data_IF_962285948821
#
_entry.id   IF_962285948821
#
_cell.length_a   1.000
_cell.length_b   1.000
_cell.length_c   1.000
_cell.angle_alpha   90.00
_cell.angle_beta   90.00
_cell.angle_gamma   90.00
#
_symmetry.space_group_name_H-M   'P 1'
#
loop_
_entity.id
_entity.type
_entity.pdbx_description
1 polymer ?
#
# COMPACT_ATOMS: atom_id res chain seq x y z
N UNK A 1 -16.03 -46.28 14.33
CA UNK A 1 -15.01 -46.47 14.01
C UNK A 1 -14.65 -45.94 12.58
N UNK A 2 -14.53 -44.49 12.45
CA UNK A 2 -13.60 -43.67 11.41
C UNK A 2 -12.73 -42.56 12.31
N UNK A 3 -11.29 -42.41 11.53
CA UNK A 3 -11.17 -41.20 12.46
C UNK A 3 -9.95 -41.50 13.36
N UNK A 4 -9.12 -42.25 13.22
CA UNK A 4 -7.64 -42.27 13.93
C UNK A 4 -6.58 -42.12 13.50
N UNK A 5 -6.85 -42.85 12.04
CA UNK A 5 -5.29 -42.90 11.01
C UNK A 5 -5.61 -42.13 10.23
N UNK A 6 -5.95 -40.97 9.93
CA UNK A 6 -5.71 -40.11 8.97
C UNK A 6 -5.24 -38.86 9.80
N UNK A 7 -5.45 -38.72 11.03
CA UNK A 7 -4.87 -37.57 11.95
C UNK A 7 -3.52 -38.17 11.56
N UNK A 8 -2.88 -39.50 12.20
CA UNK A 8 -1.73 -39.95 12.39
C UNK A 8 -0.62 -39.19 11.17
N UNK A 9 -1.03 -39.67 10.14
CA UNK A 9 -0.37 -39.06 8.68
C UNK A 9 0.23 -37.80 8.50
N UNK A 10 -0.83 -36.43 9.10
CA UNK A 10 -0.66 -35.15 8.89
C UNK A 10 0.81 -34.95 9.83
N UNK A 11 1.09 -35.59 10.50
CA UNK A 11 1.69 -35.04 12.04
C UNK A 11 3.33 -35.66 11.55
N UNK A 12 3.21 -36.21 10.82
CA UNK A 12 4.91 -37.00 10.19
C UNK A 12 6.09 -36.21 9.31
N UNK A 13 6.98 -35.94 9.47
CA UNK A 13 8.52 -35.46 8.91
C UNK A 13 8.81 -36.81 8.12
N UNK A 14 8.72 -36.85 7.08
CA UNK A 14 8.81 -38.50 6.12
C UNK A 14 10.02 -38.12 5.02
N UNK A 15 11.36 -37.04 5.36
CA UNK A 15 12.13 -36.91 4.60
C UNK A 15 13.23 -38.08 3.72
N UNK A 16 12.61 -39.52 4.25
CA UNK A 16 12.84 -40.35 3.71
C UNK A 16 12.20 -41.73 3.18
N UNK A 17 11.19 -41.35 2.74
CA UNK A 17 10.65 -42.28 1.48
C UNK A 17 9.88 -41.93 0.27
N UNK A 18 9.88 -41.91 -0.93
CA UNK A 18 9.10 -41.12 -1.58
C UNK A 18 7.46 -42.16 -1.96
N UNK A 19 6.98 -43.41 -1.63
CA UNK A 19 5.52 -43.56 -1.60
C UNK A 19 5.44 -42.84 0.14
N UNK A 20 5.89 -42.69 1.02
CA UNK A 20 5.10 -42.24 2.15
C UNK A 20 4.75 -40.76 1.57
N UNK A 21 5.75 -39.89 0.70
CA UNK A 21 5.45 -38.61 0.65
C UNK A 21 3.89 -38.45 -0.50
N UNK A 22 4.19 -39.33 -0.95
CA UNK A 22 3.24 -39.12 -2.01
C UNK A 22 1.42 -39.30 -1.01
N UNK A 23 1.46 -39.92 -0.31
CA UNK A 23 0.37 -40.28 0.55
C UNK A 23 -0.16 -39.39 1.71
N UNK A 24 1.00 -38.71 2.37
CA UNK A 24 1.21 -37.37 3.00
C UNK A 24 0.85 -36.10 2.33
N UNK A 25 1.29 -36.12 0.81
CA UNK A 25 0.97 -34.74 -0.50
C UNK A 25 -0.72 -34.88 0.03
N UNK A 26 -1.69 -36.21 -0.64
CA UNK A 26 -2.69 -36.27 -0.31
C UNK A 26 -3.69 -35.83 0.89
N UNK A 27 -3.11 -36.70 1.81
CA UNK A 27 -3.78 -36.56 3.33
C UNK A 27 -3.70 -35.13 3.53
N UNK A 28 -2.66 -34.01 3.49
CA UNK A 28 -2.30 -32.82 3.87
C UNK A 28 -3.75 -32.00 2.71
N UNK A 29 -3.67 -32.60 1.50
CA UNK A 29 -4.59 -31.89 0.68
C UNK A 29 -6.50 -32.21 1.02
N UNK A 30 -5.84 -33.05 1.82
CA UNK A 30 -7.41 -33.52 2.06
C UNK A 30 -7.79 -32.89 3.41
N UNK A 31 -6.72 -32.54 4.15
CA UNK A 31 -6.67 -31.63 5.69
C UNK A 31 -7.45 -30.12 5.21
N UNK A 32 -6.68 -29.68 4.25
CA UNK A 32 -7.13 -28.76 3.86
C UNK A 32 -8.37 -28.04 3.46
N UNK A 33 -8.60 -29.17 2.17
CA UNK A 33 -9.56 -28.90 1.58
C UNK A 33 -11.35 -29.18 2.65
N UNK A 34 -11.06 -30.02 3.74
CA UNK A 34 -11.89 -30.09 4.87
C UNK A 34 -11.88 -29.21 6.01
N UNK A 35 -10.77 -28.18 5.94
CA UNK A 35 -10.73 -26.92 6.72
C UNK A 35 -11.04 -26.06 5.71
N UNK A 36 -11.43 -26.24 4.80
CA UNK A 36 -12.33 -24.89 3.84
C UNK A 36 -11.66 -24.36 3.54
N UNK A 37 -9.90 -24.56 3.06
CA UNK A 37 -9.12 -23.62 2.12
C UNK A 37 -9.80 -23.73 0.79
N UNK A 38 -9.24 -22.71 -0.22
CA UNK A 38 -9.81 -22.57 -1.42
C UNK A 38 -8.63 -23.25 -2.04
N UNK A 39 -9.05 -23.80 -3.41
CA UNK A 39 -8.37 -24.79 -4.40
C UNK A 39 -7.13 -24.14 -4.69
N UNK A 40 -6.45 -22.86 -5.28
CA UNK A 40 -5.73 -22.07 -5.24
C UNK A 40 -4.84 -22.20 -4.33
N UNK A 41 -4.98 -22.08 -3.51
CA UNK A 41 -4.08 -22.02 -1.59
C UNK A 41 -3.58 -23.75 -1.36
N UNK A 42 -4.15 -24.60 -2.39
CA UNK A 42 -4.27 -25.84 -1.61
C UNK A 42 -3.55 -26.63 -2.56
N UNK A 43 -3.26 -25.75 -4.09
CA UNK A 43 -2.55 -26.29 -5.13
C UNK A 43 -1.09 -26.00 -4.99
N UNK A 44 -1.34 -24.41 -4.52
CA UNK A 44 0.38 -23.78 -4.39
C UNK A 44 0.69 -24.40 -2.71
N UNK A 45 0.33 -25.25 -2.16
CA UNK A 45 1.08 -25.43 -0.90
C UNK A 45 0.45 -27.32 -0.93
N UNK A 46 0.46 -28.15 -1.05
CA UNK A 46 -0.08 -29.53 -1.29
C UNK A 46 1.23 -29.91 -0.91
N UNK A 47 2.43 -29.57 -1.47
CA UNK A 47 4.21 -30.04 -1.78
C UNK A 47 4.58 -29.54 -0.65
N UNK A 48 4.04 -28.47 -0.01
CA UNK A 48 4.95 -27.79 1.21
C UNK A 48 4.48 -27.35 2.73
N UNK A 49 5.56 -27.98 3.21
CA UNK A 49 4.90 -28.42 4.94
C UNK A 49 4.86 -26.51 5.50
N UNK A 50 3.44 -27.01 5.98
CA UNK A 50 2.67 -24.85 6.61
C UNK A 50 2.92 -24.93 7.76
N UNK A 51 3.30 -25.90 8.50
CA UNK A 51 3.31 -25.94 10.08
C UNK A 51 4.37 -27.07 10.41
N UNK A 52 4.93 -26.81 11.66
CA UNK A 52 5.99 -27.89 12.05
C UNK A 52 5.25 -29.15 12.28
N UNK A 53 6.35 -30.19 11.35
CA UNK A 53 5.59 -31.45 11.63
C UNK A 53 4.92 -32.46 12.98
N UNK A 54 4.70 -31.95 13.72
CA UNK A 54 3.82 -31.90 15.23
C UNK A 54 2.66 -30.95 15.34
N UNK A 55 2.40 -30.34 14.41
CA UNK A 55 1.41 -29.68 14.69
C UNK A 55 0.30 -29.57 12.93
N UNK A 56 -1.13 -29.52 13.92
CA UNK A 56 -1.87 -30.33 12.33
C UNK A 56 -2.40 -28.23 11.76
N UNK A 57 -2.74 -28.22 10.80
CA UNK A 57 -3.57 -26.96 10.53
C UNK A 57 -4.58 -26.81 11.33
N UNK A 58 -5.50 -27.99 11.65
CA UNK A 58 -6.41 -27.58 12.41
C UNK A 58 -6.17 -27.33 14.01
N UNK A 59 -6.06 -27.64 14.38
CA UNK A 59 -4.79 -26.74 15.33
C UNK A 59 -4.57 -25.93 15.75
N UNK A 60 -4.04 -24.90 14.36
CA UNK A 60 -3.50 -23.36 14.59
C UNK A 60 -5.04 -22.67 13.85
N UNK A 61 -5.96 -23.37 13.12
CA UNK A 61 -7.51 -22.68 12.84
C UNK A 61 -8.21 -22.49 14.51
N UNK A 62 -7.94 -23.25 15.10
CA UNK A 62 -8.59 -23.35 16.31
C UNK A 62 -7.95 -22.81 17.79
N UNK A 63 -6.73 -22.63 17.33
CA UNK A 63 -6.21 -21.24 17.89
C UNK A 63 -6.43 -20.05 17.77
N UNK A 64 -6.18 -19.41 16.60
CA UNK A 64 -6.26 -18.78 15.92
C UNK A 64 -8.15 -18.06 16.58
N UNK A 65 -9.04 -18.73 16.04
CA UNK A 65 -10.37 -18.93 16.70
C UNK A 65 -10.58 -18.62 18.40
N UNK A 66 -9.71 -19.12 18.86
CA UNK A 66 -9.63 -18.97 20.31
C UNK A 66 -9.58 -17.37 20.77
N UNK A 67 -8.31 -17.06 19.76
CA UNK A 67 -7.51 -15.65 20.00
C UNK A 67 -9.13 -14.57 19.14
N UNK A 68 -10.45 -15.43 19.05
CA UNK A 68 -11.19 -14.55 18.46
C UNK A 68 -10.71 -13.81 16.80
N UNK A 69 -9.85 -14.20 16.39
CA UNK A 69 -9.98 -14.40 14.82
C UNK A 69 -11.61 -15.10 14.19
N UNK A 70 -11.89 -14.46 13.12
CA UNK A 70 -13.76 -14.42 12.55
C UNK A 70 -13.61 -15.27 11.86
N UNK A 71 -11.91 -15.04 10.84
CA UNK A 71 -12.16 -15.86 9.59
C UNK A 71 -10.43 -16.69 9.78
N UNK A 72 -10.08 -17.51 10.16
CA UNK A 72 -8.92 -17.76 10.35
C UNK A 72 -8.47 -18.62 9.35
N UNK A 73 -8.74 -19.39 7.92
CA UNK A 73 -8.95 -19.75 6.73
C UNK A 73 -8.59 -18.54 5.93
N UNK A 74 -9.33 -17.39 5.76
CA UNK A 74 -9.11 -16.53 4.66
C UNK A 74 -7.95 -15.61 5.30
N UNK A 75 -7.27 -15.47 6.74
CA UNK A 75 -6.02 -14.84 7.06
C UNK A 75 -5.20 -15.22 6.91
N UNK A 76 -4.87 -17.31 6.63
CA UNK A 76 -4.02 -17.93 6.56
C UNK A 76 -3.73 -17.71 4.80
N UNK A 77 -4.94 -17.93 4.21
CA UNK A 77 -4.78 -17.68 2.36
C UNK A 77 -4.09 -16.51 2.09
N UNK A 78 -4.62 -15.07 3.20
CA UNK A 78 -3.93 -13.73 2.73
C UNK A 78 -2.46 -14.09 3.17
N UNK A 79 -2.23 -14.95 4.50
CA UNK A 79 -0.84 -14.61 4.85
C UNK A 79 -0.64 -15.66 6.11
N UNK A 80 0.25 -16.56 4.91
CA UNK A 80 0.50 -18.15 5.38
C UNK A 80 1.47 -18.30 6.45
N UNK A 81 2.04 -17.25 6.32
CA UNK A 81 3.43 -17.13 7.74
C UNK A 81 2.78 -16.74 9.29
N UNK A 82 1.33 -16.45 9.42
CA UNK A 82 1.10 -16.75 10.63
C UNK A 82 0.90 -18.42 11.39
N UNK A 83 1.28 -19.25 10.24
CA UNK A 83 0.95 -20.39 11.27
C UNK A 83 2.40 -20.52 11.73
N UNK A 84 3.49 -19.74 11.69
CA UNK A 84 4.88 -20.03 12.01
C UNK A 84 5.01 -19.16 13.12
N UNK A 85 4.11 -18.48 13.55
CA UNK A 85 4.07 -17.75 15.30
C UNK A 85 3.25 -18.70 16.06
N UNK A 86 3.83 -19.36 17.34
CA UNK A 86 3.04 -19.58 18.50
C UNK A 86 2.07 -18.99 18.95
N UNK A 87 1.10 -19.52 19.05
CA UNK A 87 -0.23 -18.95 19.93
C UNK A 87 0.24 -17.83 20.83
N UNK A 88 0.80 -18.31 21.93
CA UNK A 88 1.52 -16.97 22.55
C UNK A 88 1.89 -16.01 22.38
N UNK A 89 2.55 -15.94 21.04
CA UNK A 89 3.51 -15.00 20.40
C UNK A 89 2.18 -14.02 20.13
N UNK A 90 1.34 -14.87 19.39
CA UNK A 90 0.34 -13.91 18.75
C UNK A 90 -0.92 -12.93 19.73
N UNK A 91 -1.10 -13.87 21.12
CA UNK A 91 -1.32 -13.47 22.29
C UNK A 91 -0.97 -11.84 22.51
N UNK A 92 0.43 -12.48 23.05
CA UNK A 92 1.04 -10.99 23.55
C UNK A 92 1.51 -10.08 22.18
N UNK A 93 1.06 -10.31 21.06
CA UNK A 93 0.68 -8.97 20.74
C UNK A 93 -0.21 -8.17 20.44
N UNK A 94 -1.48 -9.16 20.32
CA UNK A 94 -3.26 -8.68 20.65
C UNK A 94 -2.73 -7.97 22.58
N UNK A 95 -2.35 -8.63 23.22
CA UNK A 95 -1.88 -7.42 24.54
C UNK A 95 -1.44 -6.52 24.35
N UNK A 96 -0.13 -6.37 24.00
CA UNK A 96 0.98 -5.39 23.41
C UNK A 96 -0.18 -4.27 22.69
N UNK A 97 -0.77 -4.44 21.44
CA UNK A 97 -1.71 -3.67 21.09
C UNK A 97 -3.01 -3.18 21.41
N UNK A 98 -3.31 -4.15 22.40
CA UNK A 98 -4.34 -3.30 23.39
C UNK A 98 -3.85 -2.33 24.57
N UNK A 99 -2.65 -2.55 25.26
CA UNK A 99 -2.13 -1.64 26.15
C UNK A 99 -1.37 -0.18 24.91
N UNK A 100 -1.12 -0.78 23.79
CA UNK A 100 -0.91 0.96 22.67
C UNK A 100 -1.92 1.45 22.42
N UNK A 101 -3.40 0.92 22.80
CA UNK A 101 -4.79 1.36 23.41
C UNK A 101 -5.89 1.44 21.69
N UNK A 102 -4.89 0.38 21.24
CA UNK A 102 -5.78 -0.30 19.52
C UNK A 102 -7.08 -0.92 20.47
N UNK A 103 -8.50 -0.58 19.71
CA UNK A 103 -9.24 -0.32 19.98
C UNK A 103 -9.96 -1.74 19.82
N UNK A 104 -9.42 -2.68 18.16
CA UNK A 104 -9.67 -3.88 18.27
C UNK A 104 -8.52 -4.52 17.54
N UNK A 105 -6.96 -5.04 18.14
CA UNK A 105 -6.29 -5.98 17.24
C UNK A 105 -6.72 -7.26 16.96
N UNK A 106 -7.35 -7.82 16.80
CA UNK A 106 -8.22 -8.57 16.18
C UNK A 106 -8.07 -8.23 14.74
N UNK A 107 -9.28 -7.19 14.73
CA UNK A 107 -9.50 -6.45 13.42
C UNK A 107 -8.57 -6.23 12.32
N UNK A 108 -7.46 -5.81 13.22
CA UNK A 108 -5.99 -5.03 12.85
C UNK A 108 -5.42 -5.95 12.12
N UNK A 109 -5.16 -6.77 12.92
CA UNK A 109 -4.05 -8.07 12.37
C UNK A 109 -4.88 -8.85 11.26
N UNK A 110 -6.06 -8.98 10.96
CA UNK A 110 -7.05 -9.76 9.87
C UNK A 110 -6.49 -8.89 8.24
N UNK A 111 -7.09 -7.20 8.69
CA UNK A 111 -6.26 -6.35 7.67
C UNK A 111 -5.14 -6.13 7.11
N UNK A 112 -4.11 -6.26 8.56
CA UNK A 112 -2.78 -6.35 8.06
C UNK A 112 -1.68 -6.97 8.75
N UNK A 113 -1.98 -8.23 8.75
CA UNK A 113 -1.25 -9.70 8.86
C UNK A 113 0.22 -8.98 9.24
N UNK A 114 1.11 -8.48 8.26
CA UNK A 114 2.21 -8.13 8.94
C UNK A 114 2.76 -7.64 10.05
N UNK A 115 1.43 -6.72 10.51
CA UNK A 115 1.64 -6.01 12.19
C UNK A 115 2.44 -7.06 12.77
N UNK A 116 2.42 -8.61 13.38
CA UNK A 116 2.88 -9.71 13.93
C UNK A 116 4.46 -9.39 13.83
N UNK A 117 4.98 -9.17 12.62
CA UNK A 117 6.30 -9.06 12.47
C UNK A 117 7.37 -7.44 12.67
N UNK A 118 6.23 -6.73 13.54
CA UNK A 118 6.91 -5.69 13.76
C UNK A 118 7.06 -6.06 16.01
N UNK A 119 7.97 -5.72 16.67
CA UNK A 119 8.14 -5.37 17.74
C UNK A 119 7.64 -4.05 18.21
N UNK A 120 6.60 -4.69 19.59
CA UNK A 120 6.09 -3.98 19.96
C UNK A 120 6.81 -2.60 19.82
N UNK A 121 8.08 -2.12 20.33
CA UNK A 121 8.10 -0.98 20.73
C UNK A 121 8.63 -0.38 19.30
N UNK A 122 8.72 -1.03 18.55
CA UNK A 122 8.91 0.00 17.11
C UNK A 122 7.48 0.82 16.77
N UNK A 123 6.09 -0.32 17.08
CA UNK A 123 5.16 0.21 16.72
C UNK A 123 4.87 1.70 17.66
N UNK A 124 5.64 1.37 19.45
CA UNK A 124 5.33 2.74 19.88
C UNK A 124 6.36 3.89 19.44
N UNK A 125 7.25 3.35 19.39
CA UNK A 125 8.49 4.51 18.63
C UNK A 125 7.16 5.36 16.94
N UNK A 126 6.79 4.78 16.74
CA UNK A 126 6.15 4.97 15.55
C UNK A 126 4.56 6.24 15.65
N UNK A 127 4.00 5.39 16.78
CA UNK A 127 2.98 6.51 17.63
C UNK A 127 3.77 7.61 18.22
N UNK A 128 4.82 7.36 18.58
CA UNK A 128 5.32 8.78 19.44
C UNK A 128 5.58 9.48 18.65
N UNK A 129 6.31 9.21 17.22
CA UNK A 129 6.93 9.36 16.04
C UNK A 129 6.04 10.70 15.41
N UNK A 130 4.62 10.24 15.38
CA UNK A 130 3.12 10.74 14.69
C UNK A 130 2.78 11.65 15.88
N UNK A 131 2.17 11.21 17.07
CA UNK A 131 2.46 12.47 18.01
C UNK A 131 3.25 13.36 18.14
N UNK A 132 4.40 13.43 17.86
CA UNK A 132 5.57 14.55 18.08
C UNK A 132 5.33 15.08 16.54
N UNK A 133 5.18 14.63 15.76
CA UNK A 133 4.29 15.74 14.45
C UNK A 133 2.78 16.13 14.26
N UNK A 134 2.60 15.87 15.76
CA UNK A 134 0.88 16.71 15.53
C UNK A 134 -0.11 16.08 15.01
N UNK A 135 0.19 14.87 14.83
CA UNK A 135 -1.03 14.13 14.72
C UNK A 135 -1.89 13.86 15.81
N UNK A 136 -3.67 13.95 15.47
CA UNK A 136 -4.27 14.03 16.53
C UNK A 136 -4.56 12.53 17.25
N UNK A 137 -4.88 11.60 16.12
CA UNK A 137 -4.99 10.32 16.88
C UNK A 137 -4.26 9.21 16.20
N UNK A 138 -2.70 9.29 16.39
CA UNK A 138 -1.39 8.48 15.70
C UNK A 138 -2.51 7.04 16.06
N UNK A 139 -3.46 6.11 16.73
CA UNK A 139 -3.78 4.98 16.78
C UNK A 139 -4.98 4.66 15.76
N UNK A 140 -5.99 5.51 15.75
CA UNK A 140 -7.13 5.63 15.03
C UNK A 140 -6.46 5.82 13.43
N UNK A 141 -5.70 6.90 13.46
CA UNK A 141 -4.77 6.71 12.07
C UNK A 141 -3.89 5.60 11.53
N UNK A 142 -3.54 4.82 12.26
CA UNK A 142 -3.11 3.32 11.85
C UNK A 142 -4.16 2.28 11.77
N UNK A 143 -4.94 2.67 12.79
CA UNK A 143 -6.15 1.44 12.54
C UNK A 143 -6.66 1.48 11.19
N UNK A 144 -7.11 2.75 10.87
CA UNK A 144 -7.56 3.18 9.42
C UNK A 144 -6.16 2.50 8.17
N UNK A 145 -5.15 2.97 8.81
CA UNK A 145 -3.87 2.86 7.65
C UNK A 145 -2.97 1.86 8.04
N UNK A 146 -2.66 0.89 7.92
CA UNK A 146 -1.69 0.34 8.84
C UNK A 146 -0.76 0.06 8.53
N UNK A 147 -0.46 0.42 6.78
CA UNK A 147 0.82 0.63 5.71
C UNK A 147 1.77 1.78 6.99
N UNK A 148 1.30 3.07 7.30
CA UNK A 148 2.40 3.86 7.95
C UNK A 148 3.48 2.79 9.22
N UNK A 149 3.06 2.13 9.69
CA UNK A 149 4.42 1.22 10.60
C UNK A 149 4.96 1.20 9.53
N UNK A 150 4.96 0.71 7.99
CA UNK A 150 6.00 0.77 7.32
C UNK A 150 6.91 1.60 6.49
N UNK A 151 6.83 2.80 6.99
CA UNK A 151 7.57 3.84 6.57
C UNK A 151 8.37 4.51 7.53
N UNK A 152 9.60 5.30 6.77
CA UNK A 152 10.85 5.51 7.84
C UNK A 152 10.26 7.09 8.76
N UNK A 153 10.48 7.58 9.84
CA UNK A 153 10.14 8.32 10.55
C UNK A 153 10.27 9.91 9.33
N UNK A 154 11.62 9.50 8.34
CA UNK A 154 12.26 10.81 7.86
C UNK A 154 10.93 10.99 6.71
N UNK A 155 10.73 9.71 6.16
CA UNK A 155 9.62 9.62 5.22
C UNK A 155 8.16 10.64 5.79
N UNK A 156 7.35 10.25 6.63
CA UNK A 156 6.45 11.14 6.91
C UNK A 156 7.04 12.81 7.58
N UNK A 157 8.40 13.08 8.22
CA UNK A 157 8.12 14.17 7.96
C UNK A 157 8.66 15.11 7.01
N UNK A 158 8.98 14.59 5.88
CA UNK A 158 9.54 15.01 4.60
C UNK A 158 7.94 15.74 4.12
N UNK A 159 6.98 14.55 4.06
CA UNK A 159 5.47 14.42 3.82
C UNK A 159 5.04 15.95 4.52
N UNK A 160 5.02 15.79 5.84
CA UNK A 160 4.43 17.20 6.86
C UNK A 160 5.08 18.20 6.32
N UNK A 161 6.30 18.54 6.19
CA UNK A 161 6.98 19.55 5.70
C UNK A 161 6.65 19.81 4.07
N UNK A 162 6.18 19.22 3.52
CA UNK A 162 5.43 19.38 1.75
C UNK A 162 4.40 19.76 1.95
N UNK A 163 3.53 19.54 2.88
CA UNK A 163 1.92 20.02 3.41
C UNK A 163 1.83 20.88 3.78
N UNK A 164 2.78 21.51 4.75
CA UNK A 164 3.06 22.50 5.13
C UNK A 164 2.97 23.63 4.21
N UNK A 165 3.57 23.64 3.34
CA UNK A 165 3.81 24.49 2.16
C UNK A 165 3.06 24.21 1.26
N UNK A 166 2.10 23.64 1.08
CA UNK A 166 0.71 23.12 -0.11
C UNK A 166 0.08 24.24 0.99
N UNK A 167 -0.28 23.90 1.80
CA UNK A 167 -1.81 24.54 2.80
C UNK A 167 -1.63 26.37 2.54
N UNK A 168 0.03 26.81 3.27
CA UNK A 168 0.40 28.15 2.98
C UNK A 168 0.13 28.41 1.48
N UNK A 169 0.75 27.89 0.72
CA UNK A 169 0.31 28.30 -0.71
C UNK A 169 -0.83 28.40 -1.42
N UNK A 170 -1.93 27.23 -0.70
CA UNK A 170 -3.54 27.47 -1.27
C UNK A 170 -3.77 27.89 -0.38
N UNK A 171 -3.77 29.09 0.77
CA UNK A 171 -4.45 29.68 1.76
C UNK A 171 -5.45 28.78 2.51
N UNK A 172 -4.99 27.04 2.70
CA UNK A 172 -6.20 26.29 2.73
C UNK A 172 -6.82 26.48 4.28
N UNK A 173 -8.08 26.28 4.65
CA UNK A 173 -8.54 26.31 6.32
C UNK A 173 -8.15 25.12 7.02
N UNK A 174 -7.83 24.54 6.58
CA UNK A 174 -7.34 23.42 7.28
C UNK A 174 -5.99 22.98 7.23
N UNK A 175 -5.10 22.71 8.27
CA UNK A 175 -3.71 22.68 8.25
C UNK A 175 -3.38 21.20 7.70
N UNK A 176 -1.80 20.92 7.35
CA UNK A 176 -1.05 19.82 7.13
C UNK A 176 -1.28 18.32 7.63
N UNK A 177 -1.91 18.31 9.21
CA UNK A 177 -1.56 17.29 9.61
C UNK A 177 -3.65 16.56 9.51
N UNK A 178 -4.36 17.62 9.45
CA UNK A 178 -5.92 17.41 9.22
C UNK A 178 -6.05 16.83 7.80
N UNK A 179 -5.28 17.75 6.72
CA UNK A 179 -5.04 17.59 5.15
C UNK A 179 -5.17 15.50 5.29
N UNK A 180 -4.02 15.34 5.70
CA UNK A 180 -2.98 13.83 5.83
C UNK A 180 -3.89 13.03 6.55
N UNK A 181 -4.72 13.39 8.07
CA UNK A 181 -5.35 12.19 8.13
C UNK A 181 -6.69 12.41 7.96
N UNK A 182 -7.32 13.11 7.60
CA UNK A 182 -8.32 12.97 6.33
C UNK A 182 -8.31 12.26 5.05
N UNK A 183 -6.82 12.69 3.97
CA UNK A 183 -6.07 12.14 2.99
C UNK A 183 -5.08 11.02 3.29
N UNK A 184 -5.39 9.85 4.16
CA UNK A 184 -4.55 8.71 3.93
C UNK A 184 -3.50 8.31 2.81
N UNK A 185 -4.21 7.86 1.82
CA UNK A 185 -3.40 7.67 0.41
C UNK A 185 -2.08 8.76 0.59
N UNK A 186 -2.50 10.26 1.32
CA UNK A 186 -1.03 10.98 1.24
C UNK A 186 -0.08 10.60 1.29
N UNK A 187 0.01 9.74 2.74
CA UNK A 187 1.21 8.37 3.04
C UNK A 187 1.90 7.75 1.81
N UNK A 188 1.35 6.76 0.76
CA UNK A 188 1.45 6.36 0.07
C UNK A 188 1.95 7.01 -1.36
N UNK A 189 1.20 8.13 -1.65
CA UNK A 189 1.83 8.61 -2.70
C UNK A 189 3.51 8.89 -3.23
N UNK A 190 3.65 9.23 -4.16
CA UNK A 190 5.40 8.83 -4.54
C UNK A 190 5.41 10.84 -4.03
N UNK A 191 6.46 11.01 -3.26
CA UNK A 191 7.10 12.14 -3.05
C UNK A 191 7.13 13.03 -4.26
N UNK A 192 7.80 12.84 -5.40
CA UNK A 192 7.88 13.47 -6.48
C UNK A 192 6.80 13.26 -7.12
N UNK A 193 5.91 12.50 -7.26
CA UNK A 193 4.31 12.76 -7.72
C UNK A 193 3.88 14.17 -7.43
N UNK A 194 4.04 13.99 -5.64
CA UNK A 194 3.26 15.35 -5.20
C UNK A 194 3.62 16.50 -5.53
N UNK A 195 5.49 16.54 -5.62
CA UNK A 195 6.03 18.02 -5.95
C UNK A 195 5.94 18.16 -7.49
N UNK A 196 5.85 17.37 -8.30
CA UNK A 196 5.56 17.82 -9.30
C UNK A 196 3.76 18.77 -9.53
N UNK A 197 3.03 17.57 -9.07
CA UNK A 197 1.77 18.46 -9.02
C UNK A 197 1.80 19.52 -8.44
N UNK A 198 1.93 19.59 -7.40
CA UNK A 198 2.27 21.00 -6.57
C UNK A 198 3.18 22.36 -7.45
N UNK A 199 3.73 22.24 -8.48
CA UNK A 199 4.59 22.80 -9.49
C UNK A 199 3.73 23.68 -10.53
N UNK A 200 2.89 22.41 -11.01
CA UNK A 200 1.49 22.77 -12.25
C UNK A 200 1.20 23.47 -10.97
N UNK A 201 0.09 22.67 -10.17
CA UNK A 201 -1.37 23.78 -9.63
C UNK A 201 -0.73 25.09 -9.05
N UNK A 202 0.68 25.32 -8.40
CA UNK A 202 1.09 26.77 -8.27
C UNK A 202 1.34 27.41 -9.37
N UNK A 203 1.38 26.99 -10.53
CA UNK A 203 1.38 28.34 -11.65
C UNK A 203 -0.01 28.32 -12.15
N UNK A 204 -1.06 27.91 -11.57
CA UNK A 204 -2.39 28.33 -12.17
C UNK A 204 -3.48 28.89 -11.03
N UNK A 205 -2.59 28.83 -9.91
CA UNK A 205 -2.83 29.97 -8.50
C UNK A 205 -3.67 31.33 -8.82
N UNK A 206 -3.31 31.61 -9.71
CA UNK A 206 -3.06 32.98 -10.63
C UNK A 206 -4.49 33.24 -10.55
N UNK A 207 -5.44 32.16 -11.21
CA UNK A 207 -6.85 32.14 -11.36
C UNK A 207 -7.70 31.75 -10.27
N UNK A 208 -7.03 31.01 -9.46
CA UNK A 208 -8.15 30.67 -8.48
C UNK A 208 -9.27 31.07 -7.65
N UNK A 209 -10.43 30.28 -7.79
CA UNK A 209 -11.10 30.83 -6.51
C UNK A 209 -11.71 29.23 -5.55
N UNK A 210 -12.58 29.61 -4.98
CA UNK A 210 -13.00 28.74 -3.80
C UNK A 210 -13.49 27.21 -4.10
N UNK A 211 -14.08 27.30 -5.59
CA UNK A 211 -13.70 26.05 -6.21
C UNK A 211 -13.21 25.03 -6.26
N UNK A 212 -11.62 25.48 -6.06
CA UNK A 212 -10.79 24.86 -6.32
C UNK A 212 -10.08 23.94 -5.27
N UNK A 213 -10.51 23.94 -4.17
CA UNK A 213 -10.38 22.91 -3.06
C UNK A 213 -10.63 21.45 -3.26
N UNK A 214 -12.09 21.23 -4.12
CA UNK A 214 -12.41 20.11 -4.85
C UNK A 214 -11.23 19.55 -5.71
N UNK A 215 -11.23 20.26 -6.66
CA UNK A 215 -10.21 20.01 -7.72
C UNK A 215 -9.03 20.00 -7.94
N UNK A 216 -8.24 20.25 -6.53
CA UNK A 216 -6.70 20.31 -6.12
C UNK A 216 -6.62 18.39 -5.37
N UNK A 217 -7.66 17.87 -4.47
CA UNK A 217 -8.16 16.58 -4.71
C UNK A 217 -7.92 16.20 -5.63
N UNK A 218 -8.85 16.05 -6.77
CA UNK A 218 -9.06 15.38 -7.72
C UNK A 218 -7.42 15.16 -8.31
N UNK A 219 -6.73 16.34 -8.90
CA UNK A 219 -5.37 16.45 -9.45
C UNK A 219 -4.53 15.74 -8.45
N UNK A 220 -4.48 15.46 -7.34
CA UNK A 220 -3.39 15.14 -6.80
C UNK A 220 -3.56 13.65 -6.55
N UNK A 221 -4.39 12.70 -7.12
CA UNK A 221 -4.94 11.76 -7.67
C UNK A 221 -5.08 11.15 -9.23
N UNK A 222 -4.93 12.23 -9.52
CA UNK A 222 -4.95 12.31 -10.94
C UNK A 222 -3.55 11.40 -11.29
N UNK A 223 -3.97 10.61 -12.63
CA UNK A 223 -2.44 10.29 -13.35
C UNK A 223 -1.45 11.32 -13.06
N UNK A 224 0.03 11.16 -12.90
CA UNK A 224 0.88 12.71 -13.24
C UNK A 224 1.25 12.68 -14.54
N UNK A 225 1.02 11.45 -15.73
CA UNK A 225 1.43 11.70 -17.20
C UNK A 225 0.04 12.33 -17.71
N UNK A 226 -0.93 12.11 -17.53
CA UNK A 226 -2.04 12.37 -17.93
C UNK A 226 -2.21 14.39 -17.48
N UNK A 227 -1.96 14.62 -16.72
CA UNK A 227 -1.86 15.74 -16.13
C UNK A 227 -0.42 16.60 -16.70
N UNK A 228 -0.19 15.98 -17.05
CA UNK A 228 1.47 16.76 -17.67
C UNK A 228 0.92 16.72 -19.06
N UNK A 229 0.69 15.74 -19.69
CA UNK A 229 0.13 16.18 -21.38
C UNK A 229 -1.36 16.90 -21.42
N UNK A 230 -2.64 16.83 -20.23
CA UNK A 230 -3.26 17.59 -20.56
C UNK A 230 -2.95 19.15 -20.24
N UNK A 231 -1.37 19.39 -19.79
CA UNK A 231 -0.80 20.57 -19.77
C UNK A 231 -0.03 21.03 -21.33
N UNK A 232 0.24 20.41 -21.51
CA UNK A 232 1.06 20.50 -22.67
C UNK A 232 -0.41 20.55 -24.12
N UNK A 233 -1.46 20.19 -23.66
CA UNK A 233 -2.69 20.32 -24.78
C UNK A 233 -2.77 22.04 -24.35
N UNK A 234 -3.14 22.12 -23.46
CA UNK A 234 -3.24 23.31 -22.99
C UNK A 234 -2.70 24.59 -23.81
N UNK A 235 -1.43 24.22 -23.36
CA UNK A 235 -0.02 25.03 -23.80
C UNK A 235 -0.06 25.24 -25.60
N UNK A 236 -0.27 24.39 -26.21
CA UNK A 236 -0.39 23.96 -27.87
C UNK A 236 -1.66 24.90 -28.33
N UNK A 237 -3.00 24.80 -27.62
CA UNK A 237 -4.01 25.60 -27.85
C UNK A 237 -3.81 26.87 -27.53
N UNK A 238 -2.99 27.51 -26.48
CA UNK A 238 -3.24 29.09 -26.94
C UNK A 238 -1.70 29.51 -26.86
N UNK A 239 -0.41 28.62 -27.33
CA UNK A 239 0.74 28.49 -27.98
C UNK A 239 1.70 29.37 -27.43
N UNK A 240 1.41 28.75 -25.72
CA UNK A 240 2.24 29.79 -24.53
C UNK A 240 2.84 28.87 -23.83
N UNK A 241 4.31 28.73 -23.03
CA UNK A 241 4.87 27.74 -22.57
C UNK A 241 4.52 27.84 -21.55
N UNK A 242 3.74 28.78 -20.52
CA UNK A 242 2.93 28.67 -19.48
C UNK A 242 1.71 28.91 -19.68
N UNK A 243 0.95 28.09 -20.35
CA UNK A 243 -0.65 28.40 -20.58
C UNK A 243 -1.51 28.81 -19.31
N UNK A 244 -2.21 29.95 -19.56
CA UNK A 244 -3.17 30.44 -18.28
C UNK A 244 -4.32 29.75 -18.76
N UNK A 245 -4.37 28.73 -17.41
CA UNK A 245 -5.62 27.92 -16.79
C UNK A 245 -6.23 28.34 -15.61
N UNK A 246 -7.30 27.69 -15.78
CA UNK A 246 -8.17 26.83 -14.20
C UNK A 246 -7.95 25.37 -14.13
N UNK A 247 -7.85 25.29 -12.47
CA UNK A 247 -7.49 23.93 -12.27
C UNK A 247 -8.65 23.53 -12.99
N UNK A 248 -9.84 23.56 -13.23
CA UNK A 248 -10.99 23.12 -14.12
C UNK A 248 -10.84 22.43 -15.37
N UNK A 249 -10.65 23.41 -16.17
CA UNK A 249 -9.85 22.81 -17.67
C UNK A 249 -8.19 22.16 -17.68
N UNK A 250 -7.70 21.86 -16.51
CA UNK A 250 -6.43 21.05 -16.35
C UNK A 250 -7.20 19.92 -16.14
N UNK A 251 -8.09 19.48 -15.07
CA UNK A 251 -8.67 18.35 -14.95
C UNK A 251 -9.40 17.60 -16.07
N UNK A 252 -10.52 18.70 -16.93
CA UNK A 252 -11.03 18.29 -18.12
C UNK A 252 -9.99 17.82 -19.00
N UNK A 253 -8.95 18.40 -19.42
CA UNK A 253 -7.58 18.09 -20.20
C UNK A 253 -6.95 16.64 -20.13
N UNK A 254 -6.77 16.12 -18.47
CA UNK A 254 -6.08 15.02 -17.84
C UNK A 254 -7.24 13.86 -18.43
N UNK A 255 -8.39 14.37 -17.97
CA UNK A 255 -9.39 13.15 -18.19
C UNK A 255 -9.27 12.81 -19.77
N UNK A 256 -9.60 13.89 -20.57
CA UNK A 256 -8.95 13.47 -21.91
C UNK A 256 -8.17 12.79 -22.59
N UNK A 257 -6.68 12.93 -22.03
CA UNK A 257 -5.87 12.01 -22.24
C UNK A 257 -5.92 10.84 -21.98
N UNK A 258 -6.65 10.45 -20.70
CA UNK A 258 -7.01 9.21 -19.86
C UNK A 258 -7.84 8.39 -21.03
N UNK A 259 -8.73 8.52 -21.69
CA UNK A 259 -9.23 8.21 -22.56
C UNK A 259 -8.99 7.67 -23.84
N UNK A 260 -7.39 8.29 -24.06
CA UNK A 260 -6.51 7.81 -24.86
C UNK A 260 -5.91 6.31 -25.29
N UNK A 261 -6.36 6.33 -23.93
CA UNK A 261 -5.43 4.27 -22.99
C UNK A 261 -4.28 4.40 -23.63
N UNK A 262 -3.04 5.43 -23.94
CA UNK A 262 -1.55 5.52 -24.08
C UNK A 262 -1.34 4.80 -22.65
N UNK A 263 0.19 4.31 -23.50
CA UNK A 263 0.89 3.13 -22.36
C UNK A 263 1.54 4.34 -21.61
N UNK A 264 1.83 3.56 -20.57
CA UNK A 264 2.62 4.99 -20.28
C UNK A 264 4.24 5.05 -20.56
N UNK A 265 4.81 4.51 -21.36
CA UNK A 265 6.36 4.67 -21.81
C UNK A 265 5.77 5.53 -22.84
N UNK A 266 5.09 5.57 -23.80
CA UNK A 266 4.54 6.06 -25.05
C UNK A 266 4.09 7.39 -24.19
N UNK A 267 3.38 7.89 -23.22
CA UNK A 267 3.00 9.08 -22.28
C UNK A 267 4.60 9.64 -21.90
N UNK A 268 5.67 8.77 -21.52
CA UNK A 268 6.83 8.84 -21.04
C UNK A 268 7.57 10.08 -22.25
N UNK A 269 7.16 9.11 -23.00
CA UNK A 269 8.52 9.96 -24.37
C UNK A 269 7.37 11.01 -25.01
N UNK A 270 6.55 11.39 -24.74
CA UNK A 270 5.62 12.63 -25.59
C UNK A 270 5.85 13.69 -24.20
N UNK A 271 5.62 13.43 -22.65
CA UNK A 271 6.35 14.83 -22.11
C UNK A 271 7.76 15.17 -22.09
N UNK A 272 8.63 13.82 -22.90
CA UNK A 272 9.76 14.59 -23.13
C UNK A 272 10.30 15.63 -24.44
N UNK A 273 9.10 15.30 -25.03
CA UNK A 273 9.59 16.02 -26.32
C UNK A 273 8.49 17.15 -26.15
N UNK A 274 7.49 17.22 -24.95
CA UNK A 274 6.52 18.37 -24.88
C UNK A 274 7.51 19.44 -24.56
N UNK A 275 6.50 20.72 -25.54
CA UNK A 275 7.11 21.77 -25.79
C UNK A 275 6.91 23.14 -24.15
N UNK A 276 5.80 22.90 -24.26
CA UNK A 276 4.53 23.88 -23.39
C UNK A 276 4.57 23.65 -22.06
N UNK A 277 5.18 22.49 -21.81
CA UNK A 277 5.43 22.11 -20.20
C UNK A 277 6.78 22.87 -19.52
N UNK A 278 7.14 23.44 -18.57
CA UNK A 278 8.11 24.31 -17.92
C UNK A 278 8.89 23.56 -17.59
N UNK A 279 10.26 23.55 -17.91
CA UNK A 279 11.52 23.08 -17.86
C UNK A 279 11.84 22.39 -16.26
N UNK A 280 11.80 22.99 -15.43
CA UNK A 280 11.89 23.07 -13.79
C UNK A 280 10.72 21.58 -14.20
N UNK A 281 9.72 21.43 -14.18
CA UNK A 281 8.56 20.54 -13.81
C UNK A 281 8.75 19.35 -14.67
N UNK A 282 9.48 19.73 -15.73
CA UNK A 282 10.21 18.27 -16.77
C UNK A 282 11.06 17.71 -16.15
N UNK A 283 12.34 18.38 -15.48
CA UNK A 283 13.43 17.98 -14.83
C UNK A 283 12.76 17.64 -13.47
N UNK A 284 12.14 17.87 -12.48
CA UNK A 284 11.65 17.26 -11.50
C UNK A 284 10.60 15.72 -11.96
N UNK A 285 9.94 15.90 -12.56
CA UNK A 285 9.06 14.28 -13.34
C UNK A 285 10.29 13.60 -13.71
N UNK A 286 11.05 13.99 -14.72
CA UNK A 286 12.38 13.00 -15.02
C UNK A 286 13.25 12.18 -13.89
N UNK A 287 13.56 13.34 -12.76
CA UNK A 287 14.00 12.89 -11.36
C UNK A 287 13.48 11.75 -10.87
N UNK A 288 11.81 11.69 -10.59
CA UNK A 288 11.26 10.71 -9.90
C UNK A 288 10.90 9.42 -10.93
N UNK A 289 10.89 9.93 -12.17
CA UNK A 289 10.40 8.92 -12.77
C UNK A 289 11.12 8.67 -14.65
N UNK A 290 12.32 8.19 -14.18
CA UNK A 290 13.65 8.02 -15.55
C UNK A 290 12.77 7.42 -16.58
N UNK A 291 13.82 7.60 -17.70
CA UNK A 291 13.24 6.72 -18.92
C UNK A 291 13.68 5.60 -18.91
N UNK A 292 13.39 4.18 -19.36
CA UNK A 292 13.70 2.92 -19.56
C UNK A 292 14.90 3.08 -19.99
N UNK A 293 16.49 2.91 -19.25
CA UNK A 293 17.89 2.68 -20.27
C UNK A 293 16.95 1.75 -21.23
N UNK A 294 17.48 1.29 -22.12
CA UNK A 294 17.82 0.15 -23.22
C UNK A 294 18.98 -0.15 -22.74
N UNK A 295 18.59 -1.82 -22.75
CA UNK A 295 19.85 -2.61 -21.88
C UNK A 295 20.80 -2.17 -23.50
N UNK A 296 22.28 -1.89 -23.15
CA UNK A 296 23.60 -1.58 -23.72
C UNK A 296 23.19 -2.92 -24.66
N UNK A 297 23.77 -2.74 -26.36
CA UNK A 297 24.31 -3.81 -26.68
C UNK A 297 25.33 -5.23 -25.80
N UNK A 298 24.32 -5.99 -25.46
CA UNK A 298 25.60 -6.99 -24.78
C UNK A 298 27.06 -7.28 -25.50
N UNK A 299 28.13 -7.34 -25.13
CA UNK A 299 28.98 -7.17 -25.88
C UNK A 299 29.82 -8.73 -25.39
N UNK A 300 28.97 -9.49 -26.24
CA UNK A 300 29.59 -10.68 -26.81
C UNK A 300 31.41 -10.49 -26.58
#
# INVERSE_FOLDING_TARGET
MKDKNNEAFGLQDLRYNPDQQQQVVLARQAELQEAGFNQEFIDQYRGNTLVGANISVRERLNNLAQLGFSNPVALIEKHPSILSYAPESIQAKLDSLTNQQFSNPVALIEKHPSILSYAPESIQAKLDSLTNQQFSNPVALIEKHPSILGYAPENITRRVKLFTKLVKLFDSPINQVELMEAVTGLFSTKIDKLIVLTRIVRNSLQTASDTDRKLIHDILFANLEDVLLGLETLGVEQNERLPNYTIQQLVARAKEVKKQELSKDTKKMLIKHAEFIDLKVKKRYFKGYPLKQRPGPSHE
#
